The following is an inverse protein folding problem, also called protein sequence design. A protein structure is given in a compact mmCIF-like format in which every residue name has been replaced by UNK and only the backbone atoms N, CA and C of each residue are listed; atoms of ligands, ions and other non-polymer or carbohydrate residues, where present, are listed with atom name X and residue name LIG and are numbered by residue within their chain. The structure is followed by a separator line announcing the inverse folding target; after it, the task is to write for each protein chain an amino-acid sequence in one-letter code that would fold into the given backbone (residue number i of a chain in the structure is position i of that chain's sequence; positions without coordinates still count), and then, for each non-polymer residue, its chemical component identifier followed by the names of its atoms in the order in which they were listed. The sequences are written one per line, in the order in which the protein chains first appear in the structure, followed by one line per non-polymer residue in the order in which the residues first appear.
data_IF_724144184106
#
_entry.id   IF_724144184106
#
_cell.length_a   1.000
_cell.length_b   1.000
_cell.length_c   1.000
_cell.angle_alpha   90.00
_cell.angle_beta   90.00
_cell.angle_gamma   90.00
#
_symmetry.space_group_name_H-M   'P 1'
#
loop_
_entity.id
_entity.type
_entity.pdbx_description
1 polymer ?
#
# COMPACT_ATOMS: atom_id res chain seq x y z
N UNK A 1 -9.93 -12.09 13.22
CA UNK A 1 -10.40 -12.20 11.93
C UNK A 1 -10.10 -11.10 11.52
N UNK A 2 -8.88 -10.72 10.41
CA UNK A 2 -8.87 -9.55 9.31
C UNK A 2 -9.93 -8.83 9.10
N UNK A 3 -10.43 -7.98 8.97
CA UNK A 3 -11.69 -7.42 8.23
C UNK A 3 -10.74 -6.74 6.76
N UNK A 4 -11.60 -6.85 5.63
CA UNK A 4 -11.49 -6.22 4.12
C UNK A 4 -10.53 -4.71 4.56
N UNK A 5 -11.96 -3.94 5.38
CA UNK A 5 -11.51 -2.74 5.73
C UNK A 5 -10.51 -2.10 6.93
N UNK A 6 -10.24 -3.36 7.52
CA UNK A 6 -8.70 -2.75 8.72
C UNK A 6 -7.57 -2.82 7.32
N UNK A 7 -7.24 -3.72 6.41
CA UNK A 7 -6.44 -3.92 5.64
C UNK A 7 -6.53 -2.62 4.88
N UNK A 8 -7.60 -2.09 4.35
CA UNK A 8 -7.40 -1.06 4.02
C UNK A 8 -7.24 0.47 4.80
N UNK A 9 -7.52 0.55 5.76
CA UNK A 9 -6.98 1.33 6.40
C UNK A 9 -5.27 1.13 6.85
N UNK A 10 -4.77 -0.11 6.94
CA UNK A 10 -3.51 0.01 7.41
C UNK A 10 -2.90 0.09 6.08
N UNK A 11 -2.93 -0.11 5.30
CA UNK A 11 -2.54 0.29 3.26
C UNK A 11 -2.78 1.99 3.48
N UNK A 12 -4.20 2.49 3.62
CA UNK A 12 -3.78 3.83 3.83
C UNK A 12 -2.64 4.58 4.61
N UNK A 13 -3.13 4.23 5.40
CA UNK A 13 -2.06 4.53 6.96
C UNK A 13 -0.30 4.37 6.59
N UNK A 14 0.34 3.44 5.41
CA UNK A 14 1.57 3.44 4.88
C UNK A 14 1.59 4.68 4.16
N UNK A 15 0.44 4.26 2.82
CA UNK A 15 0.48 5.63 1.82
C UNK A 15 0.75 7.06 3.00
N UNK A 16 0.35 7.30 3.82
CA UNK A 16 0.49 8.28 4.25
C UNK A 16 1.63 8.84 4.51
N UNK A 17 2.39 7.81 5.75
CA UNK A 17 3.66 7.84 6.49
C UNK A 17 4.82 8.10 5.32
N UNK A 18 4.74 7.52 4.34
CA UNK A 18 5.73 7.57 3.10
C UNK A 18 5.12 8.77 1.94
N UNK A 19 3.95 9.73 2.40
CA UNK A 19 3.46 10.66 1.10
C UNK A 19 3.32 10.22 -0.39
N UNK A 20 2.97 8.88 0.04
CA UNK A 20 2.02 8.78 -1.53
C UNK A 20 0.83 8.90 -1.68
N UNK A 21 0.22 8.74 -2.91
CA UNK A 21 -0.68 8.77 -3.31
C UNK A 21 -1.87 7.77 -3.17
N UNK A 22 -2.96 7.74 -2.10
CA UNK A 22 -3.46 6.82 -2.08
C UNK A 22 -4.69 6.89 -3.62
N UNK A 23 -4.91 7.55 -3.79
CA UNK A 23 -5.53 7.78 -5.46
C UNK A 23 -4.94 7.22 -6.33
N UNK A 24 -3.90 7.22 -6.47
CA UNK A 24 -2.95 6.62 -7.55
C UNK A 24 -2.73 5.17 -6.87
N UNK A 25 -2.61 5.19 -6.03
CA UNK A 25 -2.53 3.59 -5.49
C UNK A 25 -3.39 2.69 -5.70
N UNK A 26 -4.65 3.11 -5.20
CA UNK A 26 -6.29 2.45 -5.55
C UNK A 26 -6.72 2.50 -6.78
N UNK A 27 -6.38 3.65 -8.03
CA UNK A 27 -6.20 3.07 -9.78
C UNK A 27 -5.87 1.79 -10.27
N UNK A 28 -4.36 1.68 -9.91
CA UNK A 28 -3.55 0.28 -10.20
C UNK A 28 -2.68 0.02 -8.73
N UNK A 29 -3.02 -0.70 -8.37
CA UNK A 29 -1.97 -1.09 -7.00
C UNK A 29 -0.38 -1.66 -7.63
N UNK A 30 -0.54 -2.33 -8.32
CA UNK A 30 0.54 -3.62 -8.71
C UNK A 30 1.49 -2.25 -10.12
N UNK A 31 0.73 -1.09 -10.86
CA UNK A 31 1.95 -0.17 -11.51
C UNK A 31 1.97 0.79 -10.76
N UNK A 32 1.58 1.21 -9.87
CA UNK A 32 2.16 2.07 -8.51
C UNK A 32 3.45 1.61 -7.70
N UNK A 33 3.39 0.19 -7.54
CA UNK A 33 4.54 -0.85 -7.01
C UNK A 33 5.71 -1.06 -8.09
N UNK A 34 5.61 -1.52 -8.92
CA UNK A 34 6.58 -1.63 -10.34
C UNK A 34 7.38 -0.03 -10.09
N UNK A 35 6.63 1.26 -10.20
CA UNK A 35 6.97 2.59 -10.23
C UNK A 35 7.39 3.13 -9.07
N UNK A 36 7.41 2.91 -7.92
CA UNK A 36 7.97 3.17 -6.72
C UNK A 36 9.20 2.99 -6.21
N UNK A 37 10.06 3.97 -6.19
CA UNK A 37 11.74 3.98 -5.88
C UNK A 37 11.93 3.54 -4.74
N UNK A 38 10.90 3.84 -3.46
CA UNK A 38 11.39 3.84 -2.41
C UNK A 38 11.17 2.17 -2.05
N UNK A 39 12.63 1.30 -1.83
CA UNK A 39 12.19 0.09 -1.32
C UNK A 39 11.32 -0.11 -0.58
N UNK A 40 11.48 0.75 0.50
CA UNK A 40 10.93 0.08 2.23
C UNK A 40 9.47 0.39 2.22
N UNK A 41 9.25 1.64 1.38
CA UNK A 41 7.69 1.64 1.01
C UNK A 41 7.59 0.66 0.22
N UNK A 42 7.96 0.18 -0.96
CA UNK A 42 6.98 -1.16 -1.69
C UNK A 42 6.98 -2.14 -0.91
N UNK A 43 8.13 -3.00 -0.36
CA UNK A 43 8.19 -3.66 0.67
C UNK A 43 6.90 -3.72 1.59
N UNK A 44 7.34 -2.63 2.13
CA UNK A 44 5.74 -2.63 3.64
C UNK A 44 4.29 -2.99 2.36
N UNK A 45 4.20 -2.02 1.57
CA UNK A 45 2.67 -2.25 0.80
C UNK A 45 2.50 -3.45 0.66
N UNK A 46 3.52 -4.47 -0.05
CA UNK A 46 3.51 -5.32 -0.57
C UNK A 46 3.37 -6.48 0.87
N UNK A 47 3.74 -6.66 1.40
CA UNK A 47 3.34 -7.59 2.89
C UNK A 47 1.75 -6.91 3.28
N UNK A 48 1.43 -5.77 3.27
CA UNK A 48 0.22 -5.59 3.55
C UNK A 48 -0.98 -6.05 2.77
N UNK A 49 -0.04 -6.06 1.48
CA UNK A 49 -1.43 -6.70 0.30
C UNK A 49 -1.07 -8.06 0.52
N UNK A 50 -0.27 -8.75 0.51
CA UNK A 50 -0.15 -10.63 0.46
C UNK A 50 -0.58 -10.98 1.94
N UNK A 51 0.31 -10.47 3.03
CA UNK A 51 -0.07 -11.00 4.55
C UNK A 51 -1.34 -10.76 4.96
N UNK A 52 -1.74 -9.79 5.03
CA UNK A 52 -2.79 -9.82 5.75
C UNK A 52 -4.26 -9.73 5.24
#
# INVERSE_FOLDING_TARGET
MITAEYKRDAINSVLDEYGLSREEFWKDPKKFLDNLDDKDAKLTLEIFMEVL
#
